data_IF_611732574438
#
_entry.id   IF_611732574438
#
_cell.length_a   1.000
_cell.length_b   1.000
_cell.length_c   1.000
_cell.angle_alpha   90.00
_cell.angle_beta   90.00
_cell.angle_gamma   90.00
#
_symmetry.space_group_name_H-M   'P 1'
#
loop_
_entity.id
_entity.type
_entity.pdbx_description
1 polymer ?
#
# COMPACT_ATOMS: atom_id res chain seq x y z
N UNK A 1 25.58 24.36 -22.21
CA UNK A 1 25.14 22.90 -21.90
C UNK A 1 24.99 22.53 -20.18
N UNK A 2 24.18 24.06 -19.62
CA UNK A 2 24.43 23.77 -17.98
C UNK A 2 23.06 23.96 -17.62
N UNK A 3 21.76 24.37 -18.29
CA UNK A 3 20.93 24.85 -17.68
C UNK A 3 19.34 23.96 -17.77
N UNK A 4 19.58 22.43 -17.86
CA UNK A 4 18.73 21.50 -17.63
C UNK A 4 18.68 21.21 -16.64
N UNK A 5 19.52 20.82 -15.72
CA UNK A 5 19.65 20.06 -14.21
C UNK A 5 18.61 20.97 -13.02
N UNK A 6 18.73 22.31 -13.27
CA UNK A 6 17.94 23.24 -12.65
C UNK A 6 16.46 23.00 -12.48
N UNK A 7 15.92 22.72 -13.58
CA UNK A 7 14.34 22.11 -13.86
C UNK A 7 14.08 21.03 -13.23
N UNK A 8 14.98 19.99 -13.29
CA UNK A 8 14.30 18.64 -13.09
C UNK A 8 14.94 18.48 -11.12
N UNK A 9 14.61 19.46 -10.22
CA UNK A 9 14.27 19.80 -9.25
C UNK A 9 13.28 20.20 -8.49
N UNK A 10 12.22 18.80 -9.09
CA UNK A 10 11.06 19.03 -8.41
C UNK A 10 10.91 19.22 -6.83
N UNK A 11 10.27 19.52 -6.42
CA UNK A 11 10.57 20.30 -5.08
C UNK A 11 9.18 19.72 -4.43
N UNK A 12 7.96 19.17 -4.85
CA UNK A 12 7.01 18.52 -4.31
C UNK A 12 6.78 17.11 -4.53
N UNK A 13 7.59 16.06 -4.32
CA UNK A 13 6.89 14.59 -4.54
C UNK A 13 7.24 13.97 -3.48
N UNK A 14 6.90 15.18 -2.08
CA UNK A 14 7.06 14.02 -0.59
C UNK A 14 5.77 14.05 0.34
N UNK A 15 4.60 14.71 -0.60
CA UNK A 15 3.20 15.12 0.49
C UNK A 15 2.06 14.03 -0.62
N UNK A 16 2.82 12.21 -1.06
CA UNK A 16 1.28 12.07 -0.72
C UNK A 16 0.66 12.26 0.95
N UNK A 17 -0.59 12.76 0.76
CA UNK A 17 -1.04 12.45 2.09
C UNK A 17 -1.18 11.49 2.23
N UNK A 18 -0.90 11.33 3.98
CA UNK A 18 -0.15 10.47 4.79
C UNK A 18 -1.66 9.31 4.86
N UNK A 19 -1.68 8.54 4.13
CA UNK A 19 -2.97 7.49 3.58
C UNK A 19 -3.15 7.06 5.08
N UNK A 20 -4.91 7.46 5.76
CA UNK A 20 -5.73 7.23 5.80
C UNK A 20 -5.90 5.99 7.29
N UNK A 21 -6.61 5.55 8.09
CA UNK A 21 -7.31 4.78 8.18
C UNK A 21 -8.21 4.09 7.50
N UNK A 22 -8.72 4.88 6.85
CA UNK A 22 -10.19 4.70 5.89
C UNK A 22 -9.19 4.48 4.68
N UNK A 23 -8.47 5.23 4.20
CA UNK A 23 -7.79 5.03 3.05
C UNK A 23 -7.10 4.05 2.35
N UNK A 24 -6.32 3.27 3.66
CA UNK A 24 -5.58 1.61 3.57
C UNK A 24 -6.53 0.63 4.17
N UNK A 25 -6.87 0.80 5.89
CA UNK A 25 -7.41 -0.36 6.21
C UNK A 25 -8.89 -0.78 5.98
N UNK A 26 -9.82 0.12 6.07
CA UNK A 26 -10.78 -0.42 5.42
C UNK A 26 -11.60 -0.61 4.21
N UNK A 27 -10.19 -0.56 3.06
CA UNK A 27 -10.46 -1.11 1.72
C UNK A 27 -10.56 -3.01 1.84
N UNK A 28 -11.26 -3.32 0.77
CA UNK A 28 -11.06 -5.12 0.69
C UNK A 28 -9.80 -4.98 -0.27
N UNK A 29 -9.55 -6.07 0.15
CA UNK A 29 -8.54 -7.19 -0.33
C UNK A 29 -8.03 -7.55 -1.70
N UNK A 30 -7.55 -6.91 -2.16
CA UNK A 30 -7.54 -6.69 -4.12
C UNK A 30 -6.27 -7.63 -4.30
N UNK A 31 -6.73 -8.65 -5.36
CA UNK A 31 -5.64 -9.36 -6.12
C UNK A 31 -4.69 -8.18 -7.14
N UNK A 32 -5.73 -7.45 -7.46
CA UNK A 32 -5.24 -6.89 -8.41
C UNK A 32 -5.08 -7.52 -10.00
N UNK A 33 -4.78 -7.14 -11.24
CA UNK A 33 -4.73 -7.40 -12.43
C UNK A 33 -3.96 -8.66 -12.81
N UNK A 34 -2.59 -8.38 -12.05
CA UNK A 34 -1.53 -9.41 -12.54
C UNK A 34 -1.83 -10.51 -12.18
N UNK A 35 -1.05 -11.71 -12.75
CA UNK A 35 -1.27 -13.57 -12.19
C UNK A 35 -0.50 -13.79 -11.84
N UNK A 36 0.70 -13.30 -10.91
CA UNK A 36 1.47 -13.94 -10.01
C UNK A 36 0.54 -14.04 -9.03
N UNK A 37 1.52 -15.05 -8.00
CA UNK A 37 1.07 -15.42 -6.52
C UNK A 37 1.77 -15.06 -5.22
N UNK A 38 1.61 -13.77 -4.86
CA UNK A 38 2.05 -13.33 -3.54
C UNK A 38 1.53 -13.52 -2.45
N UNK A 39 1.61 -14.59 -1.05
CA UNK A 39 0.83 -14.24 0.14
C UNK A 39 1.25 -12.96 0.54
N UNK A 40 -0.08 -12.31 0.75
CA UNK A 40 -0.07 -11.00 1.34
C UNK A 40 -0.64 -10.99 2.61
N UNK A 41 -0.76 -9.95 3.56
CA UNK A 41 -1.59 -9.59 4.66
C UNK A 41 -2.60 -8.44 4.42
N UNK A 42 -4.16 -8.45 4.72
CA UNK A 42 -4.58 -7.33 4.42
C UNK A 42 -5.55 -7.23 5.80
N UNK A 43 -6.06 -6.29 6.47
CA UNK A 43 -7.02 -5.74 7.31
C UNK A 43 -8.30 -6.30 7.32
N UNK A 44 -9.47 -7.34 7.77
CA UNK A 44 -10.85 -7.67 7.52
C UNK A 44 -11.19 -7.15 8.60
N UNK A 45 -11.07 -5.87 9.20
CA UNK A 45 -11.84 -4.96 9.93
C UNK A 45 -11.88 -5.43 11.73
N UNK A 46 -11.27 -6.57 11.77
CA UNK A 46 -11.38 -7.33 13.19
C UNK A 46 -9.74 -8.05 13.14
N UNK A 47 -9.08 -8.45 12.29
CA UNK A 47 -8.14 -9.22 11.95
C UNK A 47 -6.87 -8.81 11.05
N UNK A 48 -5.66 -9.67 10.79
CA UNK A 48 -5.11 -9.08 9.83
C UNK A 48 -4.98 -11.15 9.27
N UNK A 49 -5.65 -11.18 7.85
CA UNK A 49 -6.03 -12.26 7.08
C UNK A 49 -4.73 -12.11 5.80
N UNK A 50 -4.27 -13.75 5.26
CA UNK A 50 -3.77 -14.25 4.62
C UNK A 50 -4.69 -13.54 3.02
N UNK A 51 -4.24 -13.29 1.49
CA UNK A 51 -5.04 -12.88 0.91
C UNK A 51 -3.71 -13.05 -0.27
N UNK A 52 -4.21 -13.51 -1.73
CA UNK A 52 -3.14 -13.81 -2.87
C UNK A 52 -2.94 -12.32 -3.39
N UNK A 53 -1.59 -12.14 -3.57
CA UNK A 53 -1.40 -10.30 -4.91
C UNK A 53 -1.24 -11.06 -5.94
N UNK A 54 -1.67 -10.29 -6.46
CA UNK A 54 -1.41 -11.26 -8.44
C UNK A 54 -0.06 -10.06 -8.40
N UNK A 55 0.27 -9.11 -8.00
CA UNK A 55 2.20 -8.75 -8.17
C UNK A 55 2.31 -7.17 -8.52
N UNK A 56 0.66 -6.73 -9.45
CA UNK A 56 0.68 -5.64 -9.91
C UNK A 56 -0.98 -5.11 -9.57
N UNK A 57 -1.05 -3.74 -10.06
CA UNK A 57 -2.21 -2.83 -9.00
C UNK A 57 -2.54 -3.36 -7.53
N UNK A 58 -3.67 -3.24 -7.99
CA UNK A 58 -4.36 -3.04 -6.04
C UNK A 58 -4.54 -1.98 -5.18
N UNK A 59 -4.74 -2.30 -4.09
CA UNK A 59 -4.53 -1.02 -3.14
C UNK A 59 -3.81 -1.27 -2.29
N UNK A 60 -4.18 -0.20 -1.13
CA UNK A 60 -3.14 0.09 -0.06
C UNK A 60 -3.37 -1.21 1.41
N UNK A 61 -4.11 -1.89 1.45
CA UNK A 61 -4.32 -2.95 2.33
C UNK A 61 -4.46 -4.18 1.81
N UNK A 62 -2.77 -4.05 2.03
CA UNK A 62 -1.52 -5.20 1.17
C UNK A 62 0.11 -4.51 2.11
N UNK A 63 -0.02 -6.23 3.19
CA UNK A 63 1.43 -6.11 4.17
C UNK A 63 1.87 -7.14 3.86
N UNK A 64 3.45 -6.93 3.95
CA UNK A 64 4.28 -7.94 3.83
C UNK A 64 4.12 -9.12 5.15
N UNK A 65 3.78 -8.71 6.31
CA UNK A 65 3.86 -9.85 6.95
C UNK A 65 2.48 -9.42 7.64
N UNK A 66 1.85 -9.92 8.84
CA UNK A 66 1.07 -10.42 9.45
C UNK A 66 1.30 -9.05 10.86
N UNK A 67 2.46 -8.79 11.36
CA UNK A 67 2.81 -7.97 12.18
C UNK A 67 2.99 -6.19 11.68
N UNK A 68 3.50 -6.08 10.57
CA UNK A 68 3.33 -5.00 9.74
C UNK A 68 1.61 -4.44 9.79
N UNK A 69 0.78 -5.33 8.99
CA UNK A 69 -0.74 -5.16 9.07
C UNK A 69 -1.35 -4.84 10.13
N UNK A 70 -1.06 -5.58 11.30
CA UNK A 70 -1.33 -5.73 12.68
C UNK A 70 -0.74 -3.96 13.09
N UNK A 71 0.16 -4.00 13.29
CA UNK A 71 0.84 -2.31 13.40
C UNK A 71 0.07 -1.09 12.30
N UNK A 72 -0.15 -1.20 11.53
CA UNK A 72 -1.34 -0.09 10.93
C UNK A 72 -2.29 -0.01 11.38
N UNK A 73 -2.98 -1.27 11.01
CA UNK A 73 -4.40 -1.16 11.01
C UNK A 73 -5.09 -2.34 12.85
N UNK A 74 -4.31 -2.99 13.38
CA UNK A 74 -4.74 -3.34 14.58
C UNK A 74 -5.39 -2.09 15.60
N UNK A 75 -5.23 -1.32 15.21
CA UNK A 75 -5.54 -0.03 16.79
C UNK A 75 -6.67 0.66 16.85
N UNK A 76 -7.80 0.00 16.09
CA UNK A 76 -8.82 1.06 15.87
C UNK A 76 -9.90 0.43 16.27
#
# INVERSE_FOLDING_TARGET
RLSVLRYYRRPDLRILPQETFEDTCRLPSDRGRCKASFERWYFNGRTCAKFIYGGCGGNGNKFPTQEACMKRCGKA
#
